data_IF_708950936444
#
_entry.id   IF_708950936444
#
_cell.length_a   1.000
_cell.length_b   1.000
_cell.length_c   1.000
_cell.angle_alpha   90.00
_cell.angle_beta   90.00
_cell.angle_gamma   90.00
#
_symmetry.space_group_name_H-M   'P 1'
#
loop_
_entity.id
_entity.type
_entity.pdbx_description
1 polymer ?
#
# COMPACT_ATOMS: atom_id res chain seq x y z
N UNK A 1 17.03 18.40 8.48
CA UNK A 1 16.89 16.44 9.02
C UNK A 1 16.07 15.61 7.74
N UNK A 2 16.68 15.92 6.44
CA UNK A 2 16.11 15.18 5.77
C UNK A 2 14.74 14.20 6.06
N UNK A 3 13.58 14.34 5.79
CA UNK A 3 12.39 13.11 5.88
C UNK A 3 12.92 12.35 4.93
N UNK A 4 13.35 11.07 5.26
CA UNK A 4 13.70 10.21 4.31
C UNK A 4 11.83 9.76 3.94
N UNK A 5 11.72 9.51 2.80
CA UNK A 5 10.68 9.29 2.24
C UNK A 5 10.81 7.63 2.05
N UNK A 6 9.88 6.93 2.72
CA UNK A 6 10.22 5.46 3.00
C UNK A 6 8.81 5.53 1.26
N UNK A 7 9.82 4.76 0.21
CA UNK A 7 9.09 4.29 -0.78
C UNK A 7 8.39 2.70 -0.59
N UNK A 8 7.19 2.92 -0.59
CA UNK A 8 6.85 1.38 -0.30
C UNK A 8 6.30 0.98 -1.20
N UNK A 9 6.86 0.07 -1.60
CA UNK A 9 6.07 -1.38 -2.96
C UNK A 9 5.02 -1.15 -2.56
N UNK A 10 4.06 -1.27 -3.69
CA UNK A 10 2.53 -1.84 -4.14
C UNK A 10 2.40 -3.01 -3.24
N UNK A 11 2.85 -4.08 -3.36
CA UNK A 11 2.87 -5.40 -2.97
C UNK A 11 2.82 -5.33 -1.30
N UNK A 12 3.78 -4.53 -1.12
CA UNK A 12 4.13 -4.27 0.69
C UNK A 12 2.84 -3.25 1.05
N UNK A 13 1.93 -2.69 0.30
CA UNK A 13 0.33 -1.90 0.85
C UNK A 13 0.08 -2.51 0.51
N UNK A 14 -0.08 -4.12 -0.08
CA UNK A 14 -1.66 -4.71 -0.33
C UNK A 14 -1.34 -5.86 0.54
N UNK A 15 0.19 -6.57 0.77
CA UNK A 15 0.40 -7.18 1.94
C UNK A 15 -0.48 -6.86 3.31
N UNK A 16 -0.10 -5.73 4.09
CA UNK A 16 -0.62 -5.15 5.10
C UNK A 16 -2.04 -4.70 5.08
N UNK A 17 -2.92 -4.57 3.93
CA UNK A 17 -4.40 -4.34 3.74
C UNK A 17 -4.98 -5.78 3.53
N UNK A 18 -4.11 -6.56 3.09
CA UNK A 18 -4.83 -8.05 3.42
C UNK A 18 -4.66 -8.72 4.44
N UNK A 19 -3.17 -8.44 5.73
CA UNK A 19 -3.33 -8.54 6.69
C UNK A 19 -4.53 -8.08 7.62
N UNK A 20 -4.45 -6.97 7.36
CA UNK A 20 -5.78 -5.81 8.00
C UNK A 20 -7.05 -6.50 7.73
N UNK A 21 -7.49 -6.91 6.80
CA UNK A 21 -8.91 -7.15 6.18
C UNK A 21 -9.05 -9.07 7.05
N UNK A 22 -8.44 -9.68 6.92
CA UNK A 22 -7.91 -10.76 7.70
C UNK A 22 -8.38 -11.06 8.97
N UNK A 23 -8.26 -9.68 9.46
CA UNK A 23 -8.58 -10.21 10.81
C UNK A 23 -7.78 -10.25 12.14
N UNK A 24 -6.55 -10.69 11.75
CA UNK A 24 -5.68 -10.71 12.64
C UNK A 24 -5.06 -9.77 13.16
N UNK A 25 -4.75 -8.11 13.13
CA UNK A 25 -4.39 -7.48 13.94
C UNK A 25 -4.68 -5.85 14.03
N UNK A 26 -5.47 -5.86 15.13
CA UNK A 26 -6.31 -5.28 15.97
C UNK A 26 -6.36 -3.64 15.57
N UNK A 27 -6.97 -3.52 14.30
CA UNK A 27 -6.91 -1.91 14.06
C UNK A 27 -6.25 -1.38 13.46
N UNK A 28 -5.81 -0.40 12.41
CA UNK A 28 -4.62 0.46 12.16
C UNK A 28 -3.76 0.21 12.84
N UNK A 29 -4.01 1.21 14.48
CA UNK A 29 -2.97 1.36 15.41
C UNK A 29 -2.10 0.35 15.55
N UNK A 30 -2.65 -0.81 15.69
CA UNK A 30 -1.84 -2.31 15.57
C UNK A 30 -0.92 -2.96 14.67
N UNK A 31 -1.45 -2.57 13.85
CA UNK A 31 -0.90 -2.81 12.31
C UNK A 31 0.21 -1.66 12.43
N UNK A 32 -0.27 -0.25 12.74
CA UNK A 32 0.79 0.88 12.20
C UNK A 32 2.20 0.12 13.22
N UNK A 33 1.88 -0.01 14.12
CA UNK A 33 2.79 -0.39 15.68
C UNK A 33 3.44 -1.06 15.30
N UNK A 34 3.39 -2.71 14.36
CA UNK A 34 3.91 -3.93 14.35
C UNK A 34 4.67 -3.50 13.43
N UNK A 35 3.96 -2.99 12.26
CA UNK A 35 5.25 -2.76 10.83
C UNK A 35 6.16 -1.21 11.45
N UNK A 36 6.13 -0.71 12.24
CA UNK A 36 7.21 0.31 12.39
C UNK A 36 6.62 2.07 11.51
N UNK A 37 5.36 1.80 11.10
CA UNK A 37 4.88 3.03 11.03
C UNK A 37 4.87 4.50 11.65
N UNK A 38 5.44 5.08 11.26
CA UNK A 38 5.64 6.46 12.35
C UNK A 38 4.34 7.50 12.00
N UNK A 39 3.30 7.26 11.37
CA UNK A 39 1.92 7.30 11.39
C UNK A 39 0.77 6.64 10.62
N UNK A 40 -0.09 6.00 11.69
CA UNK A 40 -1.42 5.67 11.02
C UNK A 40 -2.43 6.10 10.24
N UNK A 41 -2.38 7.35 10.08
CA UNK A 41 -2.65 8.27 9.03
C UNK A 41 -2.36 7.75 7.29
N UNK A 42 -1.14 7.09 7.57
CA UNK A 42 -0.82 6.63 6.08
C UNK A 42 -1.25 5.34 5.87
N UNK A 43 -1.93 4.50 6.97
CA UNK A 43 -2.47 3.43 6.75
C UNK A 43 -3.76 3.46 6.42
N UNK A 44 -4.57 4.43 7.05
CA UNK A 44 -5.97 5.00 7.03
C UNK A 44 -5.91 5.57 5.77
N UNK A 45 -5.13 6.30 4.64
CA UNK A 45 -5.07 6.83 3.85
C UNK A 45 -5.58 5.52 2.68
N UNK A 46 -3.85 4.73 2.81
CA UNK A 46 -3.86 3.11 1.86
C UNK A 46 -5.46 2.51 2.10
N UNK A 47 -6.15 2.37 3.23
CA UNK A 47 -7.25 1.57 3.47
C UNK A 47 -8.44 2.25 2.50
N UNK A 48 -8.68 3.95 2.56
CA UNK A 48 -9.37 4.47 1.60
C UNK A 48 -9.10 4.54 0.14
N UNK A 49 -8.34 4.63 -0.28
CA UNK A 49 -7.95 4.41 -1.61
C UNK A 49 -8.13 3.21 -1.93
N UNK A 50 -8.00 2.12 -1.39
CA UNK A 50 -7.87 0.48 -1.17
C UNK A 50 -9.47 0.56 -2.02
N UNK A 51 -10.23 0.96 -0.64
CA UNK A 51 -11.38 0.86 -0.57
C UNK A 51 -12.49 1.27 -2.05
N UNK A 52 -11.69 2.75 -2.08
CA UNK A 52 -12.48 3.76 -3.63
C UNK A 52 -12.12 2.97 -4.80
N UNK A 53 -10.50 2.63 -5.05
CA UNK A 53 -10.28 2.42 -6.34
C UNK A 53 -9.51 0.72 -6.23
N UNK A 54 -8.89 0.24 -5.42
CA UNK A 54 -8.70 -0.99 -5.17
C UNK A 54 -6.98 -0.92 -4.98
N UNK A 55 -6.54 -1.85 -5.90
CA UNK A 55 -4.81 -1.92 -5.73
C UNK A 55 -4.31 -0.67 -6.65
N UNK A 56 -5.08 -0.38 -7.71
CA UNK A 56 -4.66 0.93 -8.42
C UNK A 56 -5.02 2.11 -7.08
N UNK A 57 -5.06 2.48 -6.47
CA UNK A 57 -5.52 3.51 -5.56
C UNK A 57 -4.10 3.64 -4.38
N UNK A 58 -3.92 2.32 -4.45
CA UNK A 58 -2.23 2.26 -3.47
C UNK A 58 -1.28 2.79 -4.36
N UNK A 59 -1.29 2.67 -5.61
CA UNK A 59 -0.22 2.95 -6.66
C UNK A 59 -0.43 4.45 -6.42
N UNK A 60 1.31 4.90 -5.91
CA UNK A 60 1.61 6.20 -5.56
C UNK A 60 1.97 6.83 -7.76
N UNK A 61 1.00 7.48 -7.89
CA UNK A 61 1.37 8.05 -9.17
C UNK A 61 1.95 9.43 -9.60
N UNK A 62 2.99 9.29 -8.33
CA UNK A 62 4.14 10.33 -8.19
C UNK A 62 5.50 10.23 -8.92
N UNK A 63 5.61 10.62 -10.05
CA UNK A 63 7.38 10.42 -10.49
C UNK A 63 7.46 8.63 -11.41
N UNK A 64 6.45 7.66 -11.68
CA UNK A 64 6.51 6.24 -12.26
C UNK A 64 7.03 6.60 -13.74
N UNK A 65 7.76 6.43 -13.92
CA UNK A 65 8.23 6.23 -15.31
C UNK A 65 7.43 5.25 -15.91
N UNK A 66 6.63 5.13 -17.35
CA UNK A 66 5.51 4.25 -17.80
C UNK A 66 6.09 2.87 -17.92
N UNK A 67 7.23 2.45 -17.59
CA UNK A 67 8.13 1.31 -18.06
C UNK A 67 7.78 0.52 -16.46
N UNK A 68 7.38 1.28 -15.51
CA UNK A 68 7.28 0.66 -14.07
C UNK A 68 5.49 0.23 -13.91
N UNK A 69 4.57 1.06 -15.06
CA UNK A 69 3.37 0.43 -14.87
C UNK A 69 2.74 -0.62 -15.66
N UNK A 70 3.49 -0.44 -16.90
CA UNK A 70 3.69 -1.77 -17.61
C UNK A 70 3.97 -2.99 -17.20
N UNK A 71 5.04 -3.17 -16.33
CA UNK A 71 5.52 -4.37 -15.50
C UNK A 71 4.22 -4.79 -14.31
N UNK A 72 3.78 -3.81 -13.41
CA UNK A 72 2.25 -4.00 -12.34
C UNK A 72 1.29 -4.71 -13.28
N UNK A 73 1.43 -3.89 -15.00
CA UNK A 73 0.16 -4.34 -15.26
C UNK A 73 0.01 -5.66 -16.05
N UNK A 74 1.18 -6.09 -16.22
CA UNK A 74 1.43 -7.83 -16.57
C UNK A 74 1.52 -8.32 -15.82
N UNK A 75 1.44 -7.91 -14.34
CA UNK A 75 1.54 -8.87 -13.25
C UNK A 75 0.36 -8.97 -12.73
N UNK A 76 -0.53 -8.35 -13.06
CA UNK A 76 -1.87 -8.12 -12.63
C UNK A 76 -3.02 -8.89 -13.47
N UNK A 77 -2.49 -8.68 -14.88
CA UNK A 77 -3.30 -9.63 -15.62
C UNK A 77 -2.95 -11.36 -16.08
N UNK A 78 -1.59 -11.25 -15.00
CA UNK A 78 -1.27 -13.37 -15.08
C UNK A 78 -2.02 -13.85 -14.06
N UNK A 79 -3.06 -13.06 -13.34
CA UNK A 79 -3.38 -14.03 -12.31
C UNK A 79 -4.90 -14.12 -13.00
N UNK A 80 -5.51 -14.26 -13.94
CA UNK A 80 -6.89 -14.53 -14.64
C UNK A 80 -6.01 -15.14 -15.99
#
# INVERSE_FOLDING_TARGET
MGKKNNVYSIEFKINVIETYNNGDEGGVKALSKKLGFRSHNMLTQWLKKYNEFGIAGLEDKRGKTEVAQKNIMTLLKKKY
#
